data_IF_869851898285
#
_entry.id   IF_869851898285
#
_cell.length_a   1.000
_cell.length_b   1.000
_cell.length_c   1.000
_cell.angle_alpha   90.00
_cell.angle_beta   90.00
_cell.angle_gamma   90.00
#
_symmetry.space_group_name_H-M   'P 1'
#
loop_
_entity.id
_entity.type
_entity.pdbx_description
1 polymer ?
#
# COMPACT_ATOMS: atom_id res chain seq x y z
N UNK A 1 6.11 14.52 42.29
CA UNK A 1 7.27 13.87 41.16
C UNK A 1 6.47 13.10 40.41
N UNK A 2 5.82 11.57 41.08
CA UNK A 2 5.12 10.62 40.86
C UNK A 2 4.05 11.04 39.72
N UNK A 3 3.42 12.18 39.49
CA UNK A 3 2.44 13.07 39.00
C UNK A 3 3.09 13.06 37.40
N UNK A 4 4.29 13.56 37.36
CA UNK A 4 4.93 13.65 36.15
C UNK A 4 5.31 12.29 35.34
N UNK A 5 5.66 11.08 36.14
CA UNK A 5 5.91 9.74 35.42
C UNK A 5 4.56 9.62 34.89
N UNK A 6 3.45 9.60 35.49
CA UNK A 6 1.85 9.59 34.42
C UNK A 6 2.06 9.96 32.98
N UNK A 7 2.50 11.21 32.64
CA UNK A 7 2.14 11.94 31.72
C UNK A 7 3.72 11.46 30.50
N UNK A 8 4.50 11.11 30.84
CA UNK A 8 5.75 10.66 30.15
C UNK A 8 5.04 9.24 29.49
N UNK A 9 4.51 8.59 30.41
CA UNK A 9 4.03 7.17 29.70
C UNK A 9 2.89 7.18 28.81
N UNK A 10 2.16 7.89 28.63
CA UNK A 10 1.36 7.81 27.36
C UNK A 10 1.79 8.89 26.15
N UNK A 11 2.63 9.77 26.30
CA UNK A 11 3.22 9.69 25.21
C UNK A 11 3.70 8.83 23.97
N UNK A 12 4.58 7.84 24.92
CA UNK A 12 4.82 6.59 23.76
C UNK A 12 4.06 5.90 23.19
N UNK A 13 2.53 6.24 23.72
CA UNK A 13 1.85 5.47 22.90
C UNK A 13 1.40 5.99 21.30
N UNK A 14 1.34 7.68 20.88
CA UNK A 14 1.53 8.18 20.25
C UNK A 14 2.76 7.94 18.70
N UNK A 15 3.34 7.06 19.28
CA UNK A 15 4.46 6.73 17.96
C UNK A 15 3.85 6.05 16.83
N UNK A 16 2.99 6.63 15.97
CA UNK A 16 2.85 5.86 15.32
C UNK A 16 3.44 5.19 14.25
N UNK A 17 3.51 3.85 14.44
CA UNK A 17 4.13 2.87 13.78
C UNK A 17 4.23 3.65 12.28
N UNK A 18 5.41 3.53 11.36
CA UNK A 18 5.74 4.57 10.34
C UNK A 18 6.28 3.20 9.36
N UNK A 19 5.11 2.64 9.21
CA UNK A 19 5.25 1.09 8.60
C UNK A 19 6.21 1.25 6.94
N UNK A 20 6.98 1.95 6.75
CA UNK A 20 7.86 2.77 5.57
C UNK A 20 8.65 1.03 4.86
N UNK A 21 7.59 0.16 4.76
CA UNK A 21 7.46 -1.05 3.83
C UNK A 21 8.54 -0.47 2.50
N UNK A 22 9.15 -1.45 2.08
CA UNK A 22 9.83 -0.75 1.04
C UNK A 22 8.94 -0.56 -0.19
N UNK A 23 9.12 0.66 -1.18
CA UNK A 23 7.84 0.68 -2.36
C UNK A 23 8.31 -0.87 -3.20
N UNK A 24 7.37 -1.85 -3.63
CA UNK A 24 7.95 -2.39 -4.53
C UNK A 24 6.84 -1.77 -6.23
N UNK A 25 7.55 -2.92 -7.12
CA UNK A 25 6.82 -2.03 -8.54
C UNK A 25 5.78 -3.00 -8.48
N UNK A 26 5.07 -2.48 -9.71
CA UNK A 26 4.15 -3.27 -10.31
C UNK A 26 4.59 -4.77 -10.67
N UNK A 27 5.30 -5.36 -11.30
CA UNK A 27 6.32 -6.02 -11.71
C UNK A 27 6.34 -7.43 -10.35
N UNK A 28 7.01 -6.77 -9.48
CA UNK A 28 6.73 -7.55 -8.41
C UNK A 28 5.61 -8.03 -7.57
N UNK A 29 4.07 -7.08 -8.05
CA UNK A 29 3.42 -7.70 -7.67
C UNK A 29 2.50 -8.39 -8.53
N UNK A 30 2.84 -8.33 -9.79
CA UNK A 30 2.24 -9.18 -11.01
C UNK A 30 2.86 -10.88 -10.56
N UNK A 31 4.45 -10.46 -9.94
CA UNK A 31 4.83 -11.78 -9.79
C UNK A 31 4.55 -12.97 -8.89
N UNK A 32 3.62 -12.12 -7.68
CA UNK A 32 3.72 -12.26 -6.45
C UNK A 32 2.02 -12.02 -6.11
N UNK A 33 0.82 -13.31 -6.79
CA UNK A 33 -0.28 -13.28 -6.12
C UNK A 33 -0.63 -12.86 -4.86
N UNK A 34 0.31 -13.62 -3.97
CA UNK A 34 -0.37 -13.71 -2.24
C UNK A 34 0.13 -12.72 -1.70
N UNK A 35 1.00 -11.99 -2.28
CA UNK A 35 1.74 -10.73 -1.91
C UNK A 35 0.61 -9.33 -2.07
N UNK A 36 0.52 -9.52 -3.43
CA UNK A 36 -0.64 -8.39 -3.95
C UNK A 36 -1.79 -8.70 -3.93
N UNK A 37 -2.47 -9.87 -2.99
CA UNK A 37 -4.12 -9.71 -2.66
C UNK A 37 -3.57 -9.06 -1.20
N UNK A 38 -2.64 -9.82 -0.24
CA UNK A 38 -2.17 -8.99 0.97
C UNK A 38 -2.61 -7.61 1.21
N UNK A 39 -1.67 -6.97 0.20
CA UNK A 39 -1.52 -5.54 -0.13
C UNK A 39 -3.09 -4.97 0.18
N UNK A 40 -3.94 -5.65 -1.34
CA UNK A 40 -5.01 -5.39 -1.68
C UNK A 40 -6.10 -4.93 -0.39
N UNK A 41 -5.69 -6.16 0.50
CA UNK A 41 -6.22 -6.05 1.51
C UNK A 41 -6.22 -5.32 2.63
N UNK A 42 -4.90 -4.70 2.77
CA UNK A 42 -5.06 -3.78 3.56
C UNK A 42 -5.15 -2.66 3.31
N UNK A 43 -5.25 -2.23 2.27
CA UNK A 43 -5.18 -1.25 1.18
C UNK A 43 -6.91 -0.65 1.30
N UNK A 44 -7.88 -1.68 1.04
CA UNK A 44 -9.24 -1.48 1.16
C UNK A 44 -9.76 -1.21 2.72
N UNK A 45 -8.94 -1.90 3.87
CA UNK A 45 -9.16 -2.38 5.34
C UNK A 45 -8.51 -0.71 5.91
N UNK A 46 -8.24 0.02 5.50
CA UNK A 46 -7.77 1.50 5.28
C UNK A 46 -7.55 2.80 4.41
N UNK A 47 -8.98 2.86 3.45
CA UNK A 47 -8.54 3.62 2.39
C UNK A 47 -8.38 4.82 2.28
N UNK A 48 -8.74 5.42 3.28
CA UNK A 48 -8.13 6.80 3.67
C UNK A 48 -6.79 7.29 3.74
N UNK A 49 -5.96 6.74 4.48
CA UNK A 49 -4.62 6.88 4.69
C UNK A 49 -3.99 5.78 4.00
N UNK A 50 -4.03 4.35 3.22
CA UNK A 50 -3.54 3.87 2.59
C UNK A 50 -3.42 3.52 0.85
N UNK A 51 -4.98 4.21 0.43
CA UNK A 51 -5.36 3.87 -0.84
C UNK A 51 -4.42 4.90 -1.87
N UNK A 52 -3.71 5.61 -1.65
CA UNK A 52 -2.65 6.56 -2.11
C UNK A 52 -1.10 6.47 -1.63
N UNK A 53 -1.07 5.33 -0.74
CA UNK A 53 0.61 4.84 -0.72
C UNK A 53 1.02 4.43 -1.97
N UNK A 54 2.39 4.16 -1.93
CA UNK A 54 3.05 3.67 -3.51
C UNK A 54 2.62 2.05 -3.51
N UNK A 55 2.87 1.07 -2.78
CA UNK A 55 2.46 0.07 -2.87
C UNK A 55 1.21 -0.48 -2.92
N UNK A 56 0.11 0.29 -2.41
CA UNK A 56 -1.52 0.31 -3.05
C UNK A 56 -1.50 0.58 -4.40
N UNK A 57 -0.92 2.08 -5.12
CA UNK A 57 -1.14 2.10 -6.50
C UNK A 57 -0.38 1.24 -7.15
N UNK A 58 0.66 0.43 -7.09
CA UNK A 58 1.28 -0.72 -7.77
C UNK A 58 0.41 -1.76 -7.37
N UNK A 59 0.01 -2.05 -6.47
CA UNK A 59 -0.18 -3.20 -6.37
C UNK A 59 -1.96 -3.21 -7.09
N UNK A 60 -3.01 -1.95 -7.11
CA UNK A 60 -4.15 -1.78 -7.81
C UNK A 60 -3.51 -1.85 -9.54
N UNK A 61 -2.58 -1.26 -9.67
CA UNK A 61 -2.42 -1.04 -11.29
C UNK A 61 -1.72 -2.53 -11.42
N UNK A 62 -0.95 -3.11 -11.01
CA UNK A 62 -0.72 -5.13 -11.06
C UNK A 62 -2.31 -5.99 -10.90
N UNK A 63 -3.20 -5.71 -10.54
CA UNK A 63 -4.86 -6.37 -10.17
C UNK A 63 -5.36 -6.13 -11.81
N UNK A 64 -5.18 -4.28 -12.10
CA UNK A 64 -6.03 -3.83 -13.37
C UNK A 64 -5.31 -4.27 -14.51
N UNK A 65 -3.87 -4.58 -14.54
CA UNK A 65 -3.40 -5.16 -15.36
C UNK A 65 -3.38 -6.17 -16.05
N UNK A 66 -3.74 -7.11 -14.95
CA UNK A 66 -3.91 -9.05 -15.20
C UNK A 66 -5.17 -8.63 -15.75
N UNK A 67 -5.96 -8.30 -15.42
CA UNK A 67 -7.38 -8.04 -15.41
C UNK A 67 -7.80 -7.76 -16.70
N UNK A 68 -7.13 -6.88 -17.38
CA UNK A 68 -7.32 -6.29 -18.69
C UNK A 68 -6.14 -6.96 -19.60
N UNK A 69 -5.65 -7.71 -19.47
CA UNK A 69 -5.03 -8.89 -20.27
C UNK A 69 -6.06 -9.97 -20.52
N UNK A 70 -6.52 -10.63 -18.96
CA UNK A 70 -7.65 -11.41 -19.37
C UNK A 70 -8.28 -11.69 -20.33
N UNK A 71 -9.23 -9.83 -20.19
CA UNK A 71 -9.71 -9.35 -21.46
C UNK A 71 -9.37 -9.38 -23.21
N UNK A 72 -8.16 -8.85 -23.24
CA UNK A 72 -7.65 -8.88 -24.42
C UNK A 72 -7.58 -7.51 -25.07
N UNK A 73 -7.70 -6.99 -23.61
CA UNK A 73 -7.12 -5.46 -23.44
C UNK A 73 -5.49 -5.47 -23.85
N UNK A 74 -4.95 -4.95 -24.76
CA UNK A 74 -3.74 -4.32 -24.49
C UNK A 74 -3.04 -3.01 -23.70
N UNK A 75 -2.32 -2.82 -23.03
CA UNK A 75 -1.65 -1.52 -22.70
C UNK A 75 -1.64 -0.71 -23.25
N UNK A 76 -2.32 0.92 -22.67
CA UNK A 76 -1.66 1.63 -23.64
C UNK A 76 -0.70 2.08 -23.54
N UNK A 77 -0.01 3.09 -24.88
CA UNK A 77 1.18 3.43 -24.52
C UNK A 77 1.75 4.34 -24.01
N UNK A 78 2.56 4.89 -23.26
CA UNK A 78 2.63 5.95 -22.35
C UNK A 78 2.40 6.91 -23.06
N UNK A 79 1.48 8.26 -22.58
CA UNK A 79 1.55 9.77 -22.86
C UNK A 79 2.91 10.09 -23.05
N UNK A 80 3.79 10.32 -24.17
CA UNK A 80 4.57 11.66 -23.43
C UNK A 80 4.25 13.10 -23.60
N UNK A 81 4.20 13.96 -22.42
CA UNK A 81 4.44 15.23 -22.45
C UNK A 81 5.15 16.37 -22.84
#
# INVERSE_FOLDING_TARGET
>A
MKKFIYVFSLAFLLAGCNNNEPTRTVADFKADKEQRNAVLAACKNNPGEKSLTPNCVNADQAETEIMNARRGFTPLKPVKF
#
